data_IF_608727044222
#
_entry.id   IF_608727044222
#
_cell.length_a   1.000
_cell.length_b   1.000
_cell.length_c   1.000
_cell.angle_alpha   90.00
_cell.angle_beta   90.00
_cell.angle_gamma   90.00
#
_symmetry.space_group_name_H-M   'P 1'
#
loop_
_entity.id
_entity.type
_entity.pdbx_description
1 polymer ?
#
# COMPACT_ATOMS: atom_id res chain seq x y z
N UNK A 1 -8.58 30.81 30.17
CA UNK A 1 -9.27 29.45 30.76
C UNK A 1 -11.01 29.02 30.41
N UNK A 2 -10.50 28.11 28.89
CA UNK A 2 -11.72 27.12 28.99
C UNK A 2 -10.72 26.29 28.06
N UNK A 3 -9.83 25.62 28.13
CA UNK A 3 -8.76 25.06 27.61
C UNK A 3 -9.21 22.70 27.51
N UNK A 4 -9.18 23.09 28.73
CA UNK A 4 -9.60 21.20 29.30
C UNK A 4 -10.60 20.24 28.83
N UNK A 5 -11.35 21.66 27.90
CA UNK A 5 -12.73 20.54 27.95
C UNK A 5 -12.98 20.06 26.44
N UNK A 6 -12.22 20.13 25.24
CA UNK A 6 -11.97 19.36 24.41
C UNK A 6 -10.84 17.93 24.31
N UNK A 7 -9.93 18.15 25.04
CA UNK A 7 -9.71 16.83 25.22
C UNK A 7 -9.95 16.00 26.18
N UNK A 8 -10.90 16.38 26.85
CA UNK A 8 -11.75 14.92 27.74
C UNK A 8 -12.33 14.12 26.63
N UNK A 9 -11.86 12.41 26.92
CA UNK A 9 -12.70 11.20 26.20
C UNK A 9 -13.95 11.36 26.76
N UNK A 10 -15.05 10.84 25.79
CA UNK A 10 -16.22 10.33 26.38
C UNK A 10 -16.41 9.20 27.20
N UNK A 11 -17.16 9.00 28.03
CA UNK A 11 -17.14 7.93 28.20
C UNK A 11 -17.21 6.51 27.56
N UNK A 12 -16.71 6.00 28.54
CA UNK A 12 -16.05 4.34 28.07
C UNK A 12 -15.19 4.57 26.30
N UNK A 13 -14.37 5.27 26.48
CA UNK A 13 -13.33 6.01 26.14
C UNK A 13 -11.64 6.03 27.01
N UNK A 14 -10.69 4.95 26.52
CA UNK A 14 -9.41 4.93 27.29
C UNK A 14 -8.27 5.67 26.12
N UNK A 15 -7.20 6.55 26.25
CA UNK A 15 -6.26 6.50 25.79
C UNK A 15 -4.97 5.73 25.95
N UNK A 16 -4.32 5.38 24.92
CA UNK A 16 -3.33 4.42 25.12
C UNK A 16 -2.40 4.96 23.85
N UNK A 17 -0.92 4.40 24.35
CA UNK A 17 -0.18 4.54 23.60
C UNK A 17 0.88 3.41 22.78
N UNK A 18 1.61 3.46 21.52
CA UNK A 18 2.27 2.26 21.21
C UNK A 18 3.77 2.34 21.99
N UNK A 19 4.08 1.54 21.43
CA UNK A 19 5.88 1.40 21.19
C UNK A 19 6.34 2.48 20.92
N UNK A 20 6.20 2.56 19.74
CA UNK A 20 6.58 3.94 18.97
C UNK A 20 6.46 4.85 18.95
N UNK A 21 5.27 5.39 20.32
CA UNK A 21 4.57 6.36 20.38
C UNK A 21 3.08 7.05 19.96
N UNK A 22 2.78 6.30 18.62
CA UNK A 22 1.30 6.50 18.79
C UNK A 22 0.55 6.30 19.61
N UNK A 23 -0.60 7.58 19.44
CA UNK A 23 -1.70 7.39 20.89
C UNK A 23 -3.02 7.09 19.83
N UNK A 24 -3.68 5.95 20.30
CA UNK A 24 -4.60 4.96 19.92
C UNK A 24 -6.07 5.59 20.94
N UNK A 25 -7.45 5.44 20.68
CA UNK A 25 -8.27 5.21 21.39
C UNK A 25 -9.07 4.05 21.84
N UNK A 26 -9.33 3.29 23.11
CA UNK A 26 -10.01 2.47 22.99
C UNK A 26 -11.43 2.40 23.29
N UNK A 27 -12.42 2.32 22.66
CA UNK A 27 -13.94 1.92 23.38
C UNK A 27 -14.02 0.48 23.83
N UNK A 28 -14.36 0.88 24.96
CA UNK A 28 -15.01 -0.22 25.65
C UNK A 28 -16.27 -0.76 25.79
N UNK A 29 -17.60 0.06 25.40
CA UNK A 29 -18.37 -0.58 24.73
C UNK A 29 -18.50 -0.95 23.34
N UNK A 30 -17.69 -0.77 22.30
CA UNK A 30 -17.95 -1.44 21.18
C UNK A 30 -16.68 -2.15 20.96
N UNK A 31 -16.00 -2.08 21.99
CA UNK A 31 -14.57 -3.24 21.65
C UNK A 31 -13.91 -2.77 20.44
N UNK A 32 -13.98 -1.49 20.06
CA UNK A 32 -13.16 -1.11 19.20
C UNK A 32 -12.08 0.12 18.66
N UNK A 33 -10.65 0.06 18.37
CA UNK A 33 -10.06 1.03 18.79
C UNK A 33 -10.06 1.73 17.44
N UNK A 34 -9.56 3.44 17.32
CA UNK A 34 -9.44 4.38 16.67
C UNK A 34 -8.46 4.98 16.91
N UNK A 35 -7.21 6.04 16.18
CA UNK A 35 -6.41 6.59 15.75
C UNK A 35 -6.19 7.92 15.99
N UNK A 36 -7.83 8.41 16.14
CA UNK A 36 -8.30 9.67 16.30
C UNK A 36 -8.98 9.98 17.12
N UNK A 37 -8.72 11.24 17.90
CA UNK A 37 -9.63 11.20 18.90
C UNK A 37 -11.07 11.32 18.97
N UNK A 38 -12.08 10.88 19.45
CA UNK A 38 -13.42 10.60 19.55
C UNK A 38 -13.95 11.89 19.09
N UNK A 39 -13.78 13.06 19.97
CA UNK A 39 -14.41 14.04 20.03
C UNK A 39 -13.99 14.92 19.08
N UNK A 40 -12.32 15.13 18.57
CA UNK A 40 -12.11 16.70 17.93
C UNK A 40 -11.15 15.67 16.69
N UNK A 41 -10.95 14.66 16.58
CA UNK A 41 -10.40 13.73 15.01
C UNK A 41 -8.91 14.11 15.22
N UNK A 42 -8.46 14.60 16.09
CA UNK A 42 -6.62 14.86 16.37
C UNK A 42 -6.07 13.46 16.15
N UNK A 43 -4.93 13.32 15.76
CA UNK A 43 -3.68 12.68 16.09
C UNK A 43 -3.12 13.23 16.65
N UNK A 44 -2.86 12.31 17.96
CA UNK A 44 -1.85 12.67 18.88
C UNK A 44 -0.25 11.63 18.75
N UNK A 45 1.34 12.10 19.14
CA UNK A 45 2.13 11.47 19.25
C UNK A 45 2.88 11.72 20.80
N UNK A 46 3.28 10.85 21.83
CA UNK A 46 3.94 10.79 22.64
C UNK A 46 5.10 11.08 22.00
N UNK A 47 6.24 12.21 22.08
CA UNK A 47 7.43 12.79 22.14
C UNK A 47 8.11 12.64 23.11
N UNK A 48 9.68 12.10 22.75
CA UNK A 48 10.73 12.38 23.68
C UNK A 48 10.96 10.81 24.57
N UNK A 49 12.15 11.45 25.19
CA UNK A 49 12.29 10.01 26.51
C UNK A 49 11.43 9.75 27.46
N UNK A 50 11.22 8.91 28.27
CA UNK A 50 10.38 9.08 29.58
C UNK A 50 10.92 10.45 30.44
N UNK A 51 9.78 10.79 31.57
CA UNK A 51 10.65 11.66 32.38
C UNK A 51 11.10 11.16 33.39
N UNK A 52 12.42 11.94 34.19
CA UNK A 52 13.68 11.57 34.90
C UNK A 52 12.78 10.95 35.90
N UNK A 53 13.31 9.61 36.43
CA UNK A 53 13.07 8.70 37.33
C UNK A 53 11.97 7.67 36.93
N UNK A 54 11.09 7.75 35.41
CA UNK A 54 10.24 7.00 34.83
C UNK A 54 11.19 5.60 34.72
N UNK A 55 10.47 4.53 34.13
CA UNK A 55 11.07 3.27 33.64
C UNK A 55 10.06 2.61 32.96
N UNK A 56 10.54 2.45 31.54
CA UNK A 56 9.26 1.23 31.20
C UNK A 56 10.49 -0.18 31.10
N UNK A 57 9.22 -1.08 31.41
CA UNK A 57 9.06 -2.35 31.75
C UNK A 57 8.08 -3.66 30.91
N UNK A 58 8.72 -4.66 30.86
CA UNK A 58 7.88 -5.56 30.55
C UNK A 58 7.44 -6.51 31.10
N UNK A 59 6.29 -6.21 32.14
CA UNK A 59 5.97 -7.29 32.39
C UNK A 59 6.28 -9.02 32.46
N UNK A 60 6.63 -9.94 32.84
CA UNK A 60 7.71 -11.41 32.72
C UNK A 60 6.00 -12.25 32.25
N UNK A 61 5.07 -11.94 33.54
CA UNK A 61 4.21 -12.89 33.99
C UNK A 61 2.92 -12.56 32.50
N UNK A 62 3.06 -11.34 31.93
CA UNK A 62 1.74 -11.16 31.29
C UNK A 62 2.44 -10.14 29.90
N UNK A 63 3.60 -10.05 29.76
CA UNK A 63 3.89 -10.00 28.38
C UNK A 63 3.69 -8.25 28.76
N UNK A 64 3.18 -7.72 29.04
CA UNK A 64 2.61 -6.01 29.08
C UNK A 64 3.26 -4.84 29.52
N UNK A 65 3.04 -4.18 29.08
CA UNK A 65 4.24 -3.05 28.83
C UNK A 65 3.91 -1.93 30.33
N UNK A 66 4.71 -2.02 31.31
CA UNK A 66 4.77 -1.07 32.76
C UNK A 66 5.98 0.32 32.74
N UNK A 67 5.24 1.04 33.47
CA UNK A 67 5.85 2.17 33.63
C UNK A 67 6.16 2.15 35.00
N UNK A 68 7.33 2.49 35.44
CA UNK A 68 7.12 2.51 37.01
C UNK A 68 8.16 3.94 37.57
N UNK A 69 7.17 4.71 38.10
CA UNK A 69 7.59 6.08 38.43
C UNK A 69 8.83 5.74 40.01
N UNK A 70 10.29 5.71 39.76
CA UNK A 70 11.21 5.57 40.69
C UNK A 70 10.92 6.86 42.19
N UNK A 71 10.46 7.81 41.29
CA UNK A 71 10.70 8.96 42.57
C UNK A 71 9.46 8.82 43.18
N UNK A 72 7.93 8.02 42.84
CA UNK A 72 7.06 8.41 43.60
C UNK A 72 7.05 6.73 43.89
N UNK A 73 7.34 5.78 43.60
CA UNK A 73 7.62 4.24 43.91
C UNK A 73 6.18 3.58 43.56
N UNK A 74 5.35 3.97 42.58
CA UNK A 74 4.49 3.53 41.47
C UNK A 74 4.63 2.52 40.29
N UNK A 75 3.97 2.39 39.78
CA UNK A 75 3.56 1.53 38.68
C UNK A 75 2.71 1.61 37.77
N UNK A 76 2.14 1.67 37.09
CA UNK A 76 1.29 1.93 35.99
C UNK A 76 1.23 1.17 35.03
N UNK A 77 0.12 1.24 33.53
CA UNK A 77 -0.19 0.75 32.95
C UNK A 77 -0.32 1.70 31.72
N UNK A 78 0.00 2.91 31.97
CA UNK A 78 -0.75 4.22 31.66
C UNK A 78 0.71 4.95 30.39
N UNK A 79 1.05 5.09 29.85
CA UNK A 79 2.62 5.53 29.74
C UNK A 79 2.36 7.30 29.77
N UNK A 80 3.29 7.38 30.65
CA UNK A 80 3.36 8.75 31.52
C UNK A 80 3.39 9.73 30.66
N UNK A 81 4.01 9.91 29.23
CA UNK A 81 4.39 10.64 28.40
C UNK A 81 2.82 11.21 27.80
N UNK A 82 1.96 10.36 28.04
CA UNK A 82 0.08 10.95 27.35
C UNK A 82 -0.23 12.43 27.79
N UNK A 83 -0.08 12.59 29.26
CA UNK A 83 -0.31 14.07 29.35
C UNK A 83 0.52 14.97 28.75
N UNK A 84 1.68 14.67 27.80
CA UNK A 84 2.34 16.05 27.33
C UNK A 84 2.37 15.53 25.46
N UNK A 85 1.26 14.13 25.70
CA UNK A 85 1.15 14.16 23.56
C UNK A 85 0.79 15.23 22.83
N UNK A 86 1.61 15.48 21.97
CA UNK A 86 1.52 16.76 21.38
C UNK A 86 0.78 16.37 19.97
N UNK A 87 -0.37 16.99 19.31
CA UNK A 87 -1.10 17.09 18.33
C UNK A 87 0.19 16.63 17.11
N UNK A 88 0.08 15.68 16.07
CA UNK A 88 1.00 15.50 15.66
C UNK A 88 -0.10 16.48 14.00
N UNK A 89 0.49 17.27 13.95
CA UNK A 89 0.43 18.16 12.36
C UNK A 89 1.00 16.98 11.33
N UNK A 90 0.35 16.49 10.72
CA UNK A 90 0.59 15.55 9.70
C UNK A 90 1.64 16.41 9.14
N UNK A 91 2.97 16.03 8.62
CA UNK A 91 3.66 17.24 7.99
C UNK A 91 2.85 17.15 6.71
N UNK A 92 2.77 18.92 6.10
CA UNK A 92 2.85 19.42 4.85
C UNK A 92 3.06 18.39 4.23
N UNK A 93 2.79 18.05 2.54
CA UNK A 93 3.26 17.32 2.19
C UNK A 93 4.66 18.34 1.47
N UNK A 94 4.47 19.64 1.57
CA UNK A 94 5.51 20.95 0.55
C UNK A 94 6.11 21.30 1.83
N UNK A 95 6.26 20.49 3.50
CA UNK A 95 7.65 20.46 3.78
C UNK A 95 8.89 19.54 3.77
N UNK A 96 8.02 18.33 2.79
CA UNK A 96 9.24 17.38 2.73
C UNK A 96 9.89 17.38 2.23
N UNK A 97 10.91 17.33 2.52
CA UNK A 97 12.78 17.21 1.72
C UNK A 97 12.84 16.73 0.75
N UNK A 98 13.12 16.82 -0.57
CA UNK A 98 13.21 15.69 -1.82
C UNK A 98 14.91 15.68 -1.46
N UNK A 99 14.95 13.90 -0.73
CA UNK A 99 16.12 13.22 -0.52
C UNK A 99 16.66 12.25 -2.06
N UNK A 100 15.89 11.96 -2.52
CA UNK A 100 15.53 11.11 -3.95
C UNK A 100 14.82 11.59 -4.93
N UNK A 101 15.43 10.99 -6.15
CA UNK A 101 15.02 11.45 -7.10
C UNK A 101 14.83 10.22 -8.95
N UNK A 102 15.00 10.68 -9.82
CA UNK A 102 14.33 9.83 -10.71
C UNK A 102 15.80 9.09 -10.95
N UNK A 103 17.01 9.20 -10.79
CA UNK A 103 18.22 8.83 -11.02
C UNK A 103 18.07 7.44 -9.96
N UNK A 104 17.59 7.45 -8.33
CA UNK A 104 17.82 6.96 -7.11
C UNK A 104 17.19 5.63 -7.43
N UNK A 105 18.13 4.74 -7.09
CA UNK A 105 17.74 3.15 -6.77
C UNK A 105 16.80 2.72 -5.73
N UNK A 106 16.03 1.81 -5.69
CA UNK A 106 15.65 1.11 -4.76
C UNK A 106 16.67 0.59 -3.49
N UNK A 107 18.27 -0.03 -3.83
CA UNK A 107 18.66 -0.24 -2.74
C UNK A 107 19.21 1.02 -2.47
N UNK A 108 19.22 2.10 -3.08
CA UNK A 108 20.09 3.48 -2.07
C UNK A 108 19.04 3.82 -1.28
N UNK A 109 17.41 3.54 -1.72
CA UNK A 109 16.39 4.49 -0.18
C UNK A 109 16.94 3.14 0.66
N UNK A 110 16.99 1.96 0.41
CA UNK A 110 17.01 0.68 1.36
C UNK A 110 18.64 1.19 2.26
N UNK A 111 19.38 2.03 1.83
CA UNK A 111 21.09 1.66 2.67
C UNK A 111 20.79 2.33 3.95
N UNK A 112 21.59 1.17 5.01
CA UNK A 112 21.15 1.01 6.01
C UNK A 112 20.08 1.05 6.78
N UNK A 113 18.87 0.48 6.55
CA UNK A 113 17.15 0.03 6.72
C UNK A 113 18.09 -1.28 7.07
N UNK A 114 17.14 -1.73 8.35
CA UNK A 114 17.18 -3.40 8.52
C UNK A 114 15.65 -3.44 8.33
N UNK A 115 14.99 -4.36 7.58
CA UNK A 115 13.19 -4.79 7.53
C UNK A 115 13.41 -6.00 8.20
N UNK A 116 14.10 -6.58 9.00
CA UNK A 116 13.73 -8.08 9.63
C UNK A 116 12.59 -7.98 10.28
N UNK A 117 11.53 -9.12 10.85
CA UNK A 117 10.65 -9.51 11.04
C UNK A 117 9.36 -8.77 10.36
N UNK A 118 9.75 -7.60 9.24
CA UNK A 118 8.86 -7.41 8.27
C UNK A 118 7.86 -8.25 7.21
N UNK A 119 6.98 -8.31 7.17
CA UNK A 119 6.14 -8.61 5.82
C UNK A 119 5.91 -8.27 4.98
N UNK A 120 5.87 -8.52 3.88
CA UNK A 120 5.82 -8.34 2.12
C UNK A 120 4.83 -8.36 1.88
N UNK A 121 3.85 -8.56 0.76
CA UNK A 121 2.83 -8.98 -0.13
C UNK A 121 2.78 -8.54 -1.23
N UNK A 122 3.39 -8.54 -2.51
CA UNK A 122 3.78 -8.20 -3.71
C UNK A 122 2.76 -9.33 -5.45
N UNK A 123 2.21 -8.48 -5.79
CA UNK A 123 1.39 -8.98 -6.50
C UNK A 123 2.80 -8.57 -8.20
N UNK A 124 2.90 -9.91 -8.64
CA UNK A 124 3.25 -10.09 -10.20
C UNK A 124 5.07 -9.67 -10.01
N UNK A 125 5.44 -10.30 -9.30
CA UNK A 125 6.92 -9.62 -8.62
C UNK A 125 8.17 -10.57 -8.73
N UNK A 126 7.95 -11.59 -9.86
CA UNK A 126 8.48 -12.85 -10.63
C UNK A 126 9.21 -12.07 -11.39
N UNK A 127 8.98 -10.65 -12.20
CA UNK A 127 9.55 -10.18 -13.14
C UNK A 127 9.56 -8.97 -13.05
N UNK A 128 10.19 -8.00 -13.64
CA UNK A 128 10.50 -6.61 -13.97
C UNK A 128 10.24 -5.66 -12.39
N UNK A 129 9.34 -5.06 -12.48
CA UNK A 129 9.64 -4.23 -11.48
C UNK A 129 9.41 -4.68 -9.79
N UNK A 130 8.28 -5.68 -10.20
CA UNK A 130 7.94 -6.41 -8.91
C UNK A 130 9.10 -7.11 -8.55
N UNK A 131 9.92 -7.65 -9.55
CA UNK A 131 11.14 -8.44 -9.23
C UNK A 131 12.21 -7.92 -8.15
N UNK A 132 12.15 -6.24 -8.72
CA UNK A 132 13.26 -5.74 -8.08
C UNK A 132 13.09 -5.26 -6.89
N UNK A 133 11.53 -4.85 -6.67
CA UNK A 133 10.95 -4.52 -5.17
C UNK A 133 10.96 -5.33 -4.40
N UNK A 134 10.19 -6.90 -4.69
CA UNK A 134 10.73 -7.86 -3.96
C UNK A 134 12.08 -8.40 -3.47
N UNK A 135 13.31 -8.29 -4.48
CA UNK A 135 14.92 -8.75 -4.09
C UNK A 135 15.13 -7.43 -2.95
N UNK A 136 14.75 -6.43 -3.57
CA UNK A 136 15.61 -5.10 -2.62
C UNK A 136 14.97 -5.08 -1.25
N UNK A 137 13.44 -5.63 -0.67
CA UNK A 137 12.83 -5.82 0.49
C UNK A 137 13.72 -7.39 1.08
N UNK A 138 13.80 -8.09 -0.02
CA UNK A 138 14.36 -9.38 0.39
C UNK A 138 16.21 -9.24 1.10
N UNK A 139 16.75 -8.50 0.37
CA UNK A 139 18.07 -8.01 0.77
C UNK A 139 18.13 -7.21 2.00
N UNK A 140 17.05 -6.72 2.70
CA UNK A 140 17.61 -6.00 3.80
C UNK A 140 16.44 -6.92 5.25
N UNK A 141 16.51 -8.23 4.80
CA UNK A 141 15.63 -8.83 5.84
C UNK A 141 13.93 -9.00 5.87
N UNK A 142 13.23 -8.48 5.11
CA UNK A 142 11.53 -8.34 4.52
C UNK A 142 11.42 -9.86 4.54
N UNK A 143 10.62 -10.29 5.27
CA UNK A 143 9.76 -11.49 4.51
C UNK A 143 8.82 -11.45 3.33
N UNK A 144 9.20 -11.79 2.31
CA UNK A 144 8.34 -11.60 0.71
C UNK A 144 7.71 -12.82 0.27
N UNK A 145 6.28 -12.14 0.52
CA UNK A 145 5.31 -13.43 -0.14
C UNK A 145 5.21 -13.00 -1.72
N UNK A 146 5.84 -13.38 -2.52
CA UNK A 146 5.30 -13.68 -4.22
C UNK A 146 4.33 -13.92 -4.97
N UNK A 147 3.51 -13.08 -4.70
CA UNK A 147 1.88 -13.22 -4.81
C UNK A 147 2.05 -13.45 -6.74
N UNK A 148 2.01 -14.77 -7.23
CA UNK A 148 2.06 -14.65 -8.98
C UNK A 148 1.33 -16.22 -8.99
N UNK A 149 1.22 -15.63 -10.53
CA UNK A 149 0.08 -17.12 -11.25
C UNK A 149 1.03 -18.21 -11.82
N UNK A 150 2.05 -17.96 -11.89
CA UNK A 150 3.47 -19.09 -12.28
C UNK A 150 4.49 -19.68 -11.16
N UNK A 151 3.94 -21.01 -10.58
CA UNK A 151 4.86 -20.74 -9.65
C UNK A 151 6.72 -21.32 -10.19
N UNK A 152 6.67 -22.33 -10.95
CA UNK A 152 7.98 -22.44 -11.67
C UNK A 152 8.82 -20.94 -12.23
N UNK A 153 8.05 -19.84 -12.57
CA UNK A 153 8.81 -18.73 -12.72
C UNK A 153 9.22 -17.95 -11.58
N UNK A 154 8.25 -18.41 -10.78
CA UNK A 154 8.62 -17.20 -9.28
C UNK A 154 9.80 -18.14 -8.65
N UNK A 155 9.72 -19.52 -8.59
CA UNK A 155 10.62 -20.27 -8.07
C UNK A 155 11.96 -20.11 -8.50
N UNK A 156 12.68 -20.11 -9.82
CA UNK A 156 13.14 -19.97 -10.86
C UNK A 156 13.81 -17.77 -10.54
N UNK A 157 13.00 -16.80 -10.55
CA UNK A 157 13.43 -15.81 -9.73
C UNK A 157 13.86 -16.05 -8.41
N UNK A 158 13.27 -16.16 -7.32
CA UNK A 158 13.72 -16.52 -5.94
C UNK A 158 15.52 -17.28 -6.26
N UNK A 159 15.59 -18.23 -7.20
CA UNK A 159 16.55 -19.00 -7.43
C UNK A 159 17.65 -18.18 -7.25
N UNK A 160 17.39 -17.20 -8.49
CA UNK A 160 18.19 -16.29 -9.20
C UNK A 160 18.56 -15.26 -8.13
N UNK A 161 17.64 -14.89 -6.78
CA UNK A 161 17.69 -14.14 -5.62
C UNK A 161 19.13 -14.70 -4.78
N UNK A 162 18.39 -15.82 -4.85
CA UNK A 162 19.77 -16.47 -3.92
C UNK A 162 21.08 -16.92 -4.38
N UNK A 163 21.55 -17.18 -5.34
CA UNK A 163 22.74 -16.61 -6.24
C UNK A 163 23.24 -15.89 -5.49
N UNK A 164 23.12 -14.26 -5.39
CA UNK A 164 23.15 -13.44 -5.37
C UNK A 164 23.38 -13.32 -3.96
N UNK A 165 22.45 -13.63 -2.81
CA UNK A 165 22.14 -13.68 -1.69
C UNK A 165 21.59 -14.81 -1.31
N UNK A 166 22.10 -15.50 -0.72
CA UNK A 166 21.44 -17.01 -0.43
C UNK A 166 20.66 -16.80 0.87
N UNK A 167 20.51 -16.08 1.92
CA UNK A 167 19.77 -15.84 2.89
C UNK A 167 18.58 -14.78 2.51
N UNK A 168 18.67 -14.10 0.95
CA UNK A 168 17.24 -13.44 0.68
C UNK A 168 16.27 -14.24 0.08
N UNK A 169 16.90 -15.81 -0.35
CA UNK A 169 16.07 -16.60 -0.72
C UNK A 169 15.22 -17.35 0.21
N UNK A 170 15.97 -17.75 1.44
CA UNK A 170 15.27 -17.59 2.42
C UNK A 170 13.93 -17.30 3.02
N UNK A 171 13.70 -15.60 2.82
CA UNK A 171 12.52 -14.98 2.93
C UNK A 171 11.87 -14.94 2.06
N UNK A 172 11.68 -15.73 0.92
CA UNK A 172 10.48 -15.21 -0.24
C UNK A 172 9.83 -16.64 -0.47
N UNK A 173 8.66 -16.24 -0.66
CA UNK A 173 7.99 -17.66 -0.50
C UNK A 173 6.99 -17.46 -1.41
N UNK A 174 6.55 -18.52 -2.78
CA UNK A 174 5.67 -18.15 -3.86
C UNK A 174 4.10 -18.47 -3.12
N UNK A 175 3.40 -17.87 -3.27
CA UNK A 175 1.56 -17.85 -2.95
C UNK A 175 1.06 -18.04 -4.03
N UNK A 176 -0.24 -18.87 -4.55
CA UNK A 176 -0.54 -18.60 -6.20
C UNK A 176 -1.38 -17.58 -5.96
N UNK A 177 -1.55 -17.17 -6.84
CA UNK A 177 -2.42 -15.63 -6.90
C UNK A 177 -2.81 -15.41 -8.31
N UNK A 178 -3.93 -15.35 -9.34
CA UNK A 178 -4.56 -15.38 -10.84
C UNK A 178 -5.45 -13.94 -10.71
N UNK A 179 -5.08 -13.49 -10.82
CA UNK A 179 -5.75 -11.55 -10.87
C UNK A 179 -7.18 -11.66 -12.17
N UNK A 180 -7.03 -12.30 -12.70
CA UNK A 180 -8.38 -12.89 -13.57
C UNK A 180 -9.70 -13.77 -12.75
N UNK A 181 -9.15 -14.02 -11.32
CA UNK A 181 -10.08 -14.63 -10.81
C UNK A 181 -10.62 -13.97 -9.52
N UNK A 182 -11.65 -13.65 -9.05
CA UNK A 182 -12.14 -13.40 -8.24
C UNK A 182 -11.84 -14.24 -6.75
N UNK A 183 -12.12 -15.29 -7.65
CA UNK A 183 -12.22 -16.69 -6.64
C UNK A 183 -10.73 -17.13 -6.31
N UNK A 184 -9.78 -17.06 -7.40
CA UNK A 184 -8.24 -17.23 -6.91
C UNK A 184 -7.94 -16.04 -5.75
N UNK A 185 -8.03 -14.79 -5.53
CA UNK A 185 -8.30 -13.88 -5.17
C UNK A 185 -8.60 -14.58 -3.44
N UNK A 186 -9.43 -14.77 -3.45
CA UNK A 186 -10.35 -15.33 -2.35
C UNK A 186 -9.53 -16.55 -1.50
N UNK A 187 -9.16 -17.86 -2.25
CA UNK A 187 -8.54 -18.53 -2.06
C UNK A 187 -6.97 -18.18 -1.40
N UNK A 188 -6.55 -17.02 -2.07
CA UNK A 188 -5.12 -16.38 -1.89
C UNK A 188 -5.09 -16.11 -0.15
N UNK A 189 -6.25 -14.87 -0.14
CA UNK A 189 -6.58 -14.16 1.29
C UNK A 189 -6.58 -15.36 2.21
N UNK A 190 -7.53 -16.75 2.12
CA UNK A 190 -7.46 -17.56 3.32
C UNK A 190 -6.37 -18.24 3.67
N UNK A 191 -5.13 -18.32 2.76
CA UNK A 191 -4.49 -18.78 2.99
C UNK A 191 -3.47 -17.87 3.44
N UNK A 192 -3.25 -16.32 3.13
CA UNK A 192 -2.86 -15.48 3.98
C UNK A 192 -3.02 -15.13 5.61
N UNK A 193 -4.55 -15.91 5.88
CA UNK A 193 -4.97 -15.17 6.94
C UNK A 193 -5.27 -16.32 7.98
N UNK A 194 -4.54 -17.98 7.24
CA UNK A 194 -4.02 -18.60 8.48
C UNK A 194 -2.54 -18.64 8.61
N UNK A 195 -1.54 -18.27 7.75
CA UNK A 195 -0.26 -18.54 7.78
C UNK A 195 -0.08 -17.05 8.90
N UNK A 196 -0.43 -16.09 8.22
CA UNK A 196 -0.37 -14.53 9.09
C UNK A 196 -1.13 -13.79 9.43
N UNK A 197 -0.65 -13.19 10.80
CA UNK A 197 -1.72 -12.34 11.67
C UNK A 197 -1.58 -10.72 11.52
N UNK A 198 -0.19 -10.45 10.13
CA UNK A 198 0.01 -8.13 10.13
C UNK A 198 0.52 -9.11 9.03
N UNK A 199 0.19 -7.44 7.90
CA UNK A 199 1.17 -7.37 6.87
C UNK A 199 1.56 -5.98 7.11
N UNK A 200 3.11 -5.98 7.17
CA UNK A 200 3.69 -4.50 6.93
C UNK A 200 3.88 -3.68 5.65
N UNK A 201 3.57 -4.46 4.41
CA UNK A 201 3.67 -4.05 3.42
C UNK A 201 3.16 -4.88 2.34
N UNK A 202 1.79 -4.18 2.07
CA UNK A 202 1.07 -4.62 0.81
C UNK A 202 1.35 -3.66 -0.54
N UNK A 203 1.67 -4.72 -1.49
CA UNK A 203 2.08 -3.78 -3.09
C UNK A 203 1.63 -4.26 -4.30
N UNK A 204 0.65 -3.63 -4.39
CA UNK A 204 0.03 -4.22 -5.84
C UNK A 204 0.30 -3.28 -7.05
N UNK A 205 0.87 -4.10 -7.25
CA UNK A 205 2.45 -4.01 -8.27
C UNK A 205 2.05 -4.30 -9.55
N UNK A 206 0.93 -5.96 -9.87
CA UNK A 206 0.55 -7.05 -11.31
C UNK A 206 -0.29 -5.76 -12.17
N UNK A 207 0.01 -6.02 -13.57
CA UNK A 207 -0.77 -5.57 -14.42
C UNK A 207 -0.43 -6.00 -15.71
N UNK A 208 -1.32 -5.72 -16.77
CA UNK A 208 -1.31 -5.97 -17.90
C UNK A 208 -1.22 -4.77 -18.83
N UNK A 209 -1.05 -4.54 -20.06
CA UNK A 209 -1.02 -3.51 -21.18
C UNK A 209 -1.09 -3.83 -22.31
N UNK A 210 -1.34 -3.11 -23.46
CA UNK A 210 -1.39 -3.65 -24.85
C UNK A 210 -1.85 -5.41 -25.09
N UNK A 211 -2.51 -5.90 -23.71
CA UNK A 211 -3.51 -6.99 -24.44
C UNK A 211 -4.32 -6.80 -25.33
N UNK A 212 -4.98 -7.78 -26.88
CA UNK A 212 -6.17 -8.19 -27.25
C UNK A 212 -7.35 -8.28 -26.29
N UNK A 213 -8.41 -7.50 -26.43
CA UNK A 213 -10.21 -7.73 -25.68
C UNK A 213 -10.44 -9.36 -25.36
N UNK A 214 -9.82 -9.52 -24.23
CA UNK A 214 -10.12 -10.82 -23.45
C UNK A 214 -11.09 -10.73 -22.40
N UNK A 215 -11.93 -11.90 -21.96
CA UNK A 215 -12.94 -11.88 -20.53
C UNK A 215 -11.68 -12.61 -19.74
N UNK A 216 -12.39 -12.29 -18.65
CA UNK A 216 -11.35 -13.32 -17.29
C UNK A 216 -12.57 -14.26 -17.00
N UNK A 217 -11.84 -14.78 -16.19
CA UNK A 217 -12.84 -16.10 -15.65
C UNK A 217 -14.20 -15.54 -15.32
N UNK A 218 -14.08 -13.97 -14.54
CA UNK A 218 -15.47 -13.70 -14.07
C UNK A 218 -16.06 -12.99 -15.26
N UNK A 219 -15.86 -12.88 -16.39
CA UNK A 219 -16.56 -12.51 -17.50
C UNK A 219 -16.14 -10.74 -17.65
N UNK A 220 -14.96 -10.07 -16.88
CA UNK A 220 -14.70 -8.75 -17.24
C UNK A 220 -13.56 -8.77 -18.09
N UNK A 221 -13.54 -7.34 -18.54
CA UNK A 221 -12.23 -6.66 -19.25
C UNK A 221 -10.97 -7.61 -18.65
N UNK A 222 -10.20 -8.02 -19.11
CA UNK A 222 -8.97 -8.69 -18.31
C UNK A 222 -8.16 -7.33 -17.99
N UNK A 223 -7.90 -6.06 -18.70
CA UNK A 223 -6.53 -5.48 -18.31
C UNK A 223 -7.90 -4.30 -17.02
N UNK A 224 -8.70 -3.89 -17.12
CA UNK A 224 -9.34 -3.61 -15.95
C UNK A 224 -9.78 -4.38 -14.74
N UNK A 225 -9.57 -5.47 -15.01
CA UNK A 225 -10.34 -6.67 -13.91
C UNK A 225 -8.90 -6.72 -13.08
N UNK A 226 -7.87 -7.26 -13.72
CA UNK A 226 -6.16 -7.65 -13.74
C UNK A 226 -5.95 -6.01 -12.68
N UNK A 227 -5.43 -5.24 -13.29
CA UNK A 227 -4.86 -4.21 -12.93
C UNK A 227 -5.70 -3.52 -11.67
N UNK A 228 -6.76 -2.98 -11.58
CA UNK A 228 -7.94 -3.12 -10.75
C UNK A 228 -8.82 -3.20 -9.79
N UNK A 229 -9.60 -4.30 -10.42
CA UNK A 229 -10.67 -4.76 -9.79
C UNK A 229 -10.30 -5.62 -8.91
N UNK A 230 -9.51 -6.88 -9.17
CA UNK A 230 -9.01 -7.59 -8.29
C UNK A 230 -8.09 -7.43 -7.16
N UNK A 231 -7.10 -6.24 -7.43
CA UNK A 231 -6.34 -5.44 -6.63
C UNK A 231 -7.68 -5.14 -5.11
N UNK A 232 -8.46 -4.04 -5.87
CA UNK A 232 -9.55 -3.70 -5.19
C UNK A 232 -10.28 -4.73 -4.50
N UNK A 233 -10.06 -5.60 -4.98
CA UNK A 233 -11.12 -6.83 -3.76
C UNK A 233 -10.35 -7.40 -2.65
N UNK A 234 -8.97 -8.12 -3.29
CA UNK A 234 -7.72 -8.52 -2.01
C UNK A 234 -7.72 -7.70 -1.62
N UNK A 235 -7.03 -6.02 -1.57
CA UNK A 235 -7.32 -5.15 -0.29
C UNK A 235 -7.83 -4.87 0.37
N UNK A 236 -9.59 -4.97 0.31
CA UNK A 236 -10.04 -4.80 1.15
C UNK A 236 -10.65 -6.65 1.62
N UNK A 237 -10.09 -7.53 1.35
CA UNK A 237 -10.61 -8.79 1.97
C UNK A 237 -8.79 -9.07 2.94
N UNK A 238 -7.99 -8.36 2.63
CA UNK A 238 -6.65 -8.32 3.37
C UNK A 238 -6.90 -7.37 4.73
N UNK A 239 -7.73 -6.25 4.56
CA UNK A 239 -7.70 -4.92 5.35
C UNK A 239 -7.59 -5.85 7.16
N UNK A 240 -8.09 -6.57 7.83
CA UNK A 240 -7.84 -7.39 8.91
C UNK A 240 -6.67 -7.46 9.32
N UNK A 241 -5.59 -7.83 8.24
CA UNK A 241 -4.17 -7.82 8.59
C UNK A 241 -3.84 -6.68 8.96
N UNK A 242 -3.97 -5.58 7.99
CA UNK A 242 -3.66 -4.13 8.36
C UNK A 242 -3.88 -3.31 9.63
N UNK A 243 -2.72 -2.66 10.13
CA UNK A 243 -2.60 -1.24 10.71
C UNK A 243 -1.85 -0.35 10.45
N UNK A 244 -1.99 0.85 11.52
CA UNK A 244 -1.52 1.91 11.64
C UNK A 244 0.37 1.73 11.08
N UNK A 245 0.83 0.84 11.35
CA UNK A 245 2.41 0.45 10.77
C UNK A 245 2.31 -0.08 9.51
N UNK A 246 1.19 -0.69 8.44
CA UNK A 246 1.13 -1.23 7.71
C UNK A 246 1.35 -0.16 6.12
N UNK A 247 1.80 -0.29 5.28
CA UNK A 247 1.82 0.82 4.28
C UNK A 247 1.35 -0.17 3.33
N UNK A 248 0.29 0.55 2.16
CA UNK A 248 -0.17 -0.02 0.76
C UNK A 248 -0.13 0.87 -0.05
N UNK A 249 1.13 0.49 -1.18
CA UNK A 249 1.71 1.11 -2.35
C UNK A 249 0.80 0.18 -3.74
N UNK A 250 0.03 1.19 -4.46
CA UNK A 250 -0.96 1.12 -5.24
C UNK A 250 0.07 1.61 -6.58
N UNK A 251 0.46 0.66 -7.89
CA UNK A 251 1.18 0.72 -8.64
C UNK A 251 0.36 1.93 -10.07
N UNK A 252 0.35 3.02 -10.55
CA UNK A 252 -0.41 3.61 -11.63
C UNK A 252 0.96 3.99 -12.60
N UNK A 253 0.53 4.42 -13.60
CA UNK A 253 1.34 5.28 -14.56
C UNK A 253 0.91 6.86 -14.73
N UNK A 254 2.22 7.36 -15.59
CA UNK A 254 1.08 9.07 -16.15
C UNK A 254 0.23 8.39 -17.39
N UNK A 255 0.11 7.42 -17.64
CA UNK A 255 -0.77 6.97 -17.95
C UNK A 255 -2.35 7.54 -18.07
N UNK A 256 -2.25 7.54 -16.51
CA UNK A 256 -3.91 7.57 -15.83
C UNK A 256 -4.42 8.90 -16.69
N UNK A 257 -3.28 9.99 -17.10
CA UNK A 257 -3.68 11.31 -17.29
C UNK A 257 -4.59 11.29 -18.55
N UNK A 258 -4.36 10.34 -19.20
CA UNK A 258 -5.17 10.33 -20.80
C UNK A 258 -5.83 9.56 -20.85
N UNK A 259 -6.67 8.90 -19.46
CA UNK A 259 -8.38 8.55 -19.87
C UNK A 259 -8.93 9.15 -20.10
N UNK A 260 -10.32 8.69 -20.42
CA UNK A 260 -11.60 8.97 -21.42
C UNK A 260 -12.78 8.93 -20.68
N UNK A 261 -12.62 8.46 -19.27
CA UNK A 261 -13.63 8.43 -18.21
C UNK A 261 -14.59 10.03 -17.99
N UNK A 262 -15.53 9.83 -17.41
CA UNK A 262 -16.03 11.08 -17.28
C UNK A 262 -17.02 10.58 -15.63
N UNK A 263 -17.06 11.46 -15.17
CA UNK A 263 -18.30 11.87 -14.26
C UNK A 263 -19.73 11.21 -14.35
N UNK A 264 -19.71 12.22 -15.35
CA UNK A 264 -21.45 12.04 -16.20
C UNK A 264 -21.42 10.88 -16.96
N UNK A 265 -22.49 9.84 -17.10
CA UNK A 265 -22.83 8.58 -17.27
C UNK A 265 -21.82 7.48 -17.13
N UNK A 266 -20.87 7.69 -15.57
CA UNK A 266 -19.87 6.35 -15.86
C UNK A 266 -20.76 5.25 -15.22
N UNK A 267 -20.70 4.18 -15.61
CA UNK A 267 -20.83 2.63 -15.86
C UNK A 267 -20.11 1.84 -15.44
N UNK A 268 -20.58 0.39 -15.29
CA UNK A 268 -19.90 -0.51 -15.64
C UNK A 268 -19.33 -0.75 -16.38
N UNK A 269 -20.12 -0.25 -17.89
CA UNK A 269 -19.57 -0.71 -18.98
C UNK A 269 -18.65 0.30 -19.69
N UNK A 270 -18.41 1.24 -19.25
CA UNK A 270 -17.31 2.50 -19.21
C UNK A 270 -15.96 1.80 -18.23
N UNK A 271 -16.32 0.91 -17.29
CA UNK A 271 -14.95 0.73 -16.64
C UNK A 271 -14.26 -0.65 -17.24
N UNK A 272 -14.81 -1.88 -17.32
CA UNK A 272 -15.18 -3.38 -18.34
C UNK A 272 -15.43 -2.83 -19.49
N UNK A 273 -14.99 -2.79 -20.68
CA UNK A 273 -15.36 -1.80 -21.85
C UNK A 273 -15.60 -3.29 -22.74
N UNK A 274 -16.58 -3.57 -23.39
CA UNK A 274 -16.80 -4.50 -24.79
C UNK A 274 -15.92 -4.23 -25.93
N UNK A 275 -15.86 -5.66 -26.45
CA UNK A 275 -15.40 -5.92 -27.76
C UNK A 275 -14.72 -4.79 -28.90
N UNK A 276 -16.49 -4.06 -29.04
CA UNK A 276 -16.70 -3.15 -30.30
C UNK A 276 -16.04 -1.61 -29.52
N UNK A 277 -16.03 -1.35 -28.76
CA UNK A 277 -15.34 -0.52 -28.17
C UNK A 277 -13.51 -0.24 -27.47
N UNK A 278 -13.31 -1.59 -27.47
CA UNK A 278 -11.86 -1.82 -27.08
C UNK A 278 -10.82 -1.16 -28.02
N UNK A 279 -10.04 -0.71 -26.77
CA UNK A 279 -8.92 0.15 -27.31
C UNK A 279 -8.09 -0.45 -25.90
N UNK A 280 -6.98 -0.68 -26.86
CA UNK A 280 -5.69 -1.14 -24.87
C UNK A 280 -5.15 -0.60 -24.97
N UNK A 281 -4.99 0.43 -25.01
CA UNK A 281 -4.00 1.67 -24.42
C UNK A 281 -5.30 2.66 -23.93
N UNK A 282 -6.11 2.39 -24.61
CA UNK A 282 -7.63 3.33 -23.53
C UNK A 282 -7.96 2.53 -22.29
N UNK A 283 -7.78 1.15 -22.48
CA UNK A 283 -8.25 -0.06 -21.34
C UNK A 283 -7.08 0.46 -20.07
N UNK A 284 -5.68 0.59 -20.93
CA UNK A 284 -4.29 0.13 -19.63
C UNK A 284 -5.01 1.68 -19.12
N UNK A 285 -5.02 2.98 -19.72
CA UNK A 285 -5.14 4.36 -19.50
C UNK A 285 -6.25 4.23 -17.96
N UNK A 286 -7.61 3.79 -18.50
CA UNK A 286 -8.78 4.11 -17.30
C UNK A 286 -8.44 2.93 -16.74
N UNK A 287 -8.03 1.70 -16.53
CA UNK A 287 -7.38 0.85 -15.35
C UNK A 287 -6.22 1.98 -14.32
N UNK A 288 -5.24 2.33 -15.16
CA UNK A 288 -4.20 3.44 -14.05
C UNK A 288 -4.87 4.65 -13.80
N UNK A 289 -5.71 5.54 -14.19
CA UNK A 289 -7.09 6.00 -13.44
C UNK A 289 -7.78 5.49 -11.76
N UNK A 290 -7.83 3.94 -12.55
CA UNK A 290 -8.83 3.66 -11.47
C UNK A 290 -8.04 3.50 -10.17
N UNK A 291 -6.98 3.27 -10.49
CA UNK A 291 -5.90 2.57 -9.39
C UNK A 291 -5.44 4.13 -8.97
N UNK A 292 -5.28 5.37 -9.13
CA UNK A 292 -4.86 6.29 -8.57
C UNK A 292 -6.03 6.90 -7.83
N UNK A 293 -7.64 6.54 -8.10
CA UNK A 293 -9.01 7.27 -7.27
C UNK A 293 -9.19 6.03 -6.67
N UNK A 294 -8.76 5.03 -6.69
CA UNK A 294 -8.81 3.91 -5.82
C UNK A 294 -8.12 4.33 -4.31
N UNK A 295 -6.39 4.30 -4.75
CA UNK A 295 -5.82 5.16 -3.38
C UNK A 295 -6.12 6.12 -3.18
N UNK A 296 -6.91 6.98 -3.41
CA UNK A 296 -6.91 8.15 -2.92
C UNK A 296 -8.04 8.13 -1.70
N UNK A 297 -8.95 7.37 -2.33
CA UNK A 297 -10.35 6.67 -1.27
C UNK A 297 -9.80 5.85 -0.53
N UNK A 298 -9.25 5.07 -0.78
CA UNK A 298 -8.93 4.55 0.16
C UNK A 298 -7.87 4.89 1.81
N UNK A 299 -6.84 5.90 0.71
CA UNK A 299 -6.28 6.72 2.13
C UNK A 299 -7.07 7.46 2.79
N UNK A 300 -8.47 7.67 2.11
CA UNK A 300 -9.45 8.61 2.83
C UNK A 300 -10.31 7.64 4.12
N UNK A 301 -10.67 6.74 3.95
CA UNK A 301 -11.18 5.75 4.34
C UNK A 301 -10.45 4.73 5.24
N UNK A 302 -9.23 5.01 5.07
CA UNK A 302 -8.52 4.37 6.43
C UNK A 302 -7.77 5.29 7.36
N UNK A 303 -8.16 6.57 6.98
CA UNK A 303 -7.02 7.63 7.77
C UNK A 303 -7.51 7.55 9.15
N UNK A 304 -8.59 7.00 9.88
CA UNK A 304 -8.85 6.80 11.35
C UNK A 304 -8.46 5.74 11.29
N UNK A 305 -7.60 4.67 10.78
CA UNK A 305 -7.02 3.61 11.39
C UNK A 305 -5.92 3.81 11.14
N UNK A 306 -5.05 4.15 10.64
CA UNK A 306 -3.65 5.40 10.43
C UNK A 306 -2.54 4.19 9.55
N UNK A 307 -3.68 3.89 8.84
CA UNK A 307 -2.98 3.06 7.44
C UNK A 307 -2.29 4.24 6.65
N UNK A 308 -1.38 4.44 6.13
CA UNK A 308 -0.68 4.97 4.98
C UNK A 308 -1.24 3.93 3.56
N UNK A 309 -1.39 4.54 2.61
CA UNK A 309 -2.10 4.88 1.27
C UNK A 309 -0.93 5.27 0.60
N UNK A 310 -0.43 5.17 -0.45
CA UNK A 310 0.27 5.74 -1.32
C UNK A 310 0.45 5.20 -2.61
N UNK A 311 -0.18 5.74 -3.67
CA UNK A 311 -0.19 5.51 -5.41
C UNK A 311 1.25 5.98 -6.14
N UNK A 312 1.69 5.57 -6.97
CA UNK A 312 2.89 5.96 -7.56
C UNK A 312 3.22 5.41 -8.75
N UNK A 313 3.77 6.11 -9.53
CA UNK A 313 4.48 5.75 -11.09
C UNK A 313 6.00 5.88 -11.06
N UNK A 314 6.01 4.38 -11.58
CA UNK A 314 7.59 4.07 -11.32
C UNK A 314 8.73 4.37 -12.41
N UNK A 315 8.34 5.45 -13.33
CA UNK A 315 8.98 6.07 -13.94
C UNK A 315 8.31 5.81 -15.68
N UNK A 316 8.85 7.22 -16.65
CA UNK A 316 8.52 7.02 -17.94
C UNK A 316 9.71 6.01 -18.47
N UNK A 317 9.38 4.87 -19.85
CA UNK A 317 10.08 4.49 -20.60
C UNK A 317 10.51 3.41 -19.54
N UNK A 318 10.33 2.93 -18.80
CA UNK A 318 10.65 1.72 -18.07
C UNK A 318 10.47 0.57 -19.29
N UNK A 319 11.67 -0.41 -19.48
CA UNK A 319 11.57 -1.62 -20.24
C UNK A 319 11.30 -2.33 -19.41
N UNK A 320 10.19 -2.98 -19.32
CA UNK A 320 9.62 -3.70 -18.70
C UNK A 320 9.26 -4.91 -19.84
N UNK A 321 8.88 -6.40 -18.83
CA UNK A 321 8.25 -7.29 -20.36
C UNK A 321 7.10 -7.23 -20.35
N UNK A 322 6.47 -6.03 -20.18
CA UNK A 322 4.87 -5.56 -20.82
C UNK A 322 5.00 -5.14 -22.08
N UNK A 323 6.34 -5.03 -23.35
CA UNK A 323 6.24 -3.97 -24.27
C UNK A 323 6.37 -5.51 -24.96
N UNK A 324 6.30 -6.91 -24.71
CA UNK A 324 6.06 -8.12 -25.61
C UNK A 324 6.00 -8.26 -26.89
N UNK A 325 4.88 -7.86 -27.18
CA UNK A 325 3.92 -7.56 -28.15
C UNK A 325 3.63 -6.77 -29.57
N UNK A 326 4.58 -5.59 -29.31
CA UNK A 326 4.60 -5.08 -30.16
C UNK A 326 6.00 -5.06 -31.38
N UNK A 327 6.29 -5.46 -32.38
CA UNK A 327 7.70 -5.21 -32.62
C UNK A 327 8.10 -3.71 -32.79
N UNK A 328 7.31 -2.60 -33.28
CA UNK A 328 7.34 -1.09 -33.34
C UNK A 328 7.88 -0.57 -32.11
N UNK A 329 7.12 -1.11 -30.99
CA UNK A 329 7.63 -0.80 -29.72
C UNK A 329 8.66 -1.06 -29.17
N UNK A 330 9.13 -2.33 -29.22
CA UNK A 330 10.44 -2.80 -29.27
C UNK A 330 11.60 -2.00 -30.12
N UNK A 331 11.31 -1.51 -31.18
CA UNK A 331 12.71 -0.68 -31.86
C UNK A 331 11.99 0.69 -31.14
N UNK A 332 11.35 1.48 -31.18
CA UNK A 332 11.13 2.62 -30.10
C UNK A 332 11.99 2.37 -28.75
N UNK A 333 11.99 1.46 -28.13
CA UNK A 333 12.29 1.94 -26.59
C UNK A 333 13.72 1.02 -26.96
N UNK A 334 14.64 0.57 -28.12
CA UNK A 334 15.50 0.48 -28.52
C UNK A 334 16.44 1.40 -28.47
N UNK A 335 15.62 2.37 -29.47
CA UNK A 335 15.82 3.39 -29.49
C UNK A 335 16.80 4.90 -28.27
N UNK A 336 15.57 4.89 -27.60
CA UNK A 336 15.39 5.50 -26.57
C UNK A 336 15.92 5.20 -25.17
N UNK A 337 16.48 3.66 -25.30
CA UNK A 337 17.35 3.27 -24.16
C UNK A 337 17.91 3.68 -23.00
N UNK A 338 19.15 4.89 -23.68
CA UNK A 338 19.78 5.21 -23.06
C UNK A 338 19.22 6.60 -21.63
N UNK A 339 17.83 6.78 -22.59
CA UNK A 339 17.00 7.65 -21.66
C UNK A 339 15.91 6.83 -20.60
N UNK A 340 15.78 5.76 -20.56
CA UNK A 340 15.20 4.35 -20.02
C UNK A 340 15.78 4.51 -18.35
N UNK A 341 14.69 4.55 -17.57
CA UNK A 341 15.18 4.31 -15.96
C UNK A 341 15.44 2.86 -15.94
N UNK A 342 16.38 1.67 -15.21
CA UNK A 342 16.94 0.80 -15.01
C UNK A 342 16.13 0.56 -14.20
N UNK A 343 15.33 -0.98 -14.18
CA UNK A 343 14.42 -1.74 -12.95
C UNK A 343 14.79 -1.33 -11.30
N UNK A 344 15.98 -0.91 -10.91
CA UNK A 344 16.38 -0.95 -9.60
C UNK A 344 15.76 1.00 -9.67
N UNK A 345 15.77 1.63 -10.60
CA UNK A 345 15.20 2.73 -10.43
C UNK A 345 13.93 2.95 -10.46
N UNK A 346 13.05 2.28 -11.49
CA UNK A 346 11.77 2.05 -11.37
C UNK A 346 11.40 1.75 -10.53
N UNK A 347 11.80 0.87 -9.70
CA UNK A 347 11.46 0.45 -8.32
C UNK A 347 11.78 1.33 -6.79
N UNK A 348 12.16 2.20 -7.65
CA UNK A 348 12.86 3.41 -6.05
C UNK A 348 11.59 3.90 -5.16
N UNK A 349 10.51 4.41 -6.03
CA UNK A 349 9.65 5.43 -6.32
C UNK A 349 8.59 4.56 -5.34
N UNK A 350 8.16 3.15 -5.77
CA UNK A 350 7.51 1.98 -4.72
C UNK A 350 8.27 1.82 -2.62
N UNK A 351 9.91 1.25 -3.11
CA UNK A 351 10.09 1.30 -1.90
C UNK A 351 10.12 2.69 -1.36
N UNK A 352 10.48 3.72 -1.78
CA UNK A 352 10.39 4.84 -1.02
C UNK A 352 8.76 5.08 0.02
N UNK A 353 7.98 4.80 -0.65
CA UNK A 353 6.78 4.78 -0.45
C UNK A 353 6.28 3.64 1.13
N UNK A 354 7.07 2.92 0.85
CA UNK A 354 7.31 2.04 1.95
C UNK A 354 7.91 1.83 2.83
N UNK A 355 9.11 2.30 2.80
CA UNK A 355 10.24 2.62 4.48
C UNK A 355 10.33 4.28 4.28
N UNK A 356 9.94 5.08 3.52
CA UNK A 356 10.57 6.50 3.99
C UNK A 356 10.04 7.02 5.38
N UNK A 357 11.18 7.28 6.57
CA UNK A 357 9.87 7.73 7.47
C UNK A 357 9.21 9.05 7.29
N UNK A 358 9.93 10.10 6.85
CA UNK A 358 9.41 10.80 6.03
C UNK A 358 7.66 11.35 5.91
N UNK A 359 7.40 10.14 5.32
CA UNK A 359 6.05 9.99 4.94
C UNK A 359 4.89 9.12 6.18
N UNK A 360 5.66 8.87 7.37
CA UNK A 360 4.97 8.42 8.12
C UNK A 360 3.87 9.27 8.31
N UNK A 361 2.33 9.19 8.70
CA UNK A 361 1.41 9.93 9.35
C UNK A 361 0.75 10.70 7.55
N UNK A 362 0.98 10.32 6.24
CA UNK A 362 0.67 10.45 5.20
C UNK A 362 -0.06 9.47 4.28
N UNK A 363 -0.96 9.72 4.10
CA UNK A 363 -2.00 9.03 3.23
C UNK A 363 -2.63 9.27 2.02
N UNK A 364 -3.24 8.62 0.43
CA UNK A 364 -3.58 9.27 -0.38
C UNK A 364 -2.75 9.93 -0.92
N UNK A 365 -1.40 9.85 -0.83
CA UNK A 365 -0.86 10.72 -2.36
C UNK A 365 -0.05 10.12 -3.31
N UNK A 366 -0.10 11.39 -4.48
CA UNK A 366 0.55 10.42 -6.11
C UNK A 366 2.03 10.78 -5.46
N UNK A 367 2.75 9.79 -6.08
CA UNK A 367 4.44 9.71 -5.77
C UNK A 367 4.70 9.94 -7.12
N UNK A 368 5.71 10.18 -8.09
CA UNK A 368 6.92 10.23 -9.25
C UNK A 368 8.03 10.61 -8.60
N UNK A 369 8.84 9.88 -8.91
CA UNK A 369 10.17 9.85 -8.97
C UNK A 369 10.94 10.08 -7.78
N UNK A 370 10.43 9.83 -6.57
CA UNK A 370 10.36 9.71 -4.93
C UNK A 370 9.97 10.68 -4.36
N UNK A 371 8.96 11.60 -5.25
CA UNK A 371 9.11 13.04 -4.90
C UNK A 371 7.39 13.15 -5.32
N UNK A 372 6.54 13.62 -4.26
CA UNK A 372 4.65 14.35 -4.42
C UNK A 372 4.95 14.96 -5.87
N UNK A 373 3.87 14.49 -6.32
CA UNK A 373 3.17 15.17 -7.63
C UNK A 373 2.17 15.38 -7.31
N UNK A 374 1.50 16.15 -8.63
CA UNK A 374 -0.32 16.77 -8.65
C UNK A 374 -0.40 15.28 -9.47
N UNK A 375 -1.45 14.17 -9.27
CA UNK A 375 -1.89 13.61 -10.01
C UNK A 375 -3.19 14.65 -11.37
N UNK A 376 -3.29 13.59 -12.37
CA UNK A 376 -4.68 14.65 -13.02
C UNK A 376 -5.94 14.94 -12.47
N UNK A 377 -6.60 16.02 -12.57
CA UNK A 377 -7.71 16.70 -12.23
C UNK A 377 -8.74 15.72 -11.92
N UNK A 378 -9.50 14.91 -12.68
CA UNK A 378 -10.35 13.57 -12.65
C UNK A 378 -9.88 12.94 -11.68
N UNK A 379 -8.60 12.40 -11.52
CA UNK A 379 -8.21 11.82 -9.97
C UNK A 379 -8.03 12.77 -9.19
N UNK A 380 -8.38 13.83 -8.61
CA UNK A 380 -8.36 14.38 -7.88
C UNK A 380 -9.78 15.05 -7.14
N UNK A 381 -10.94 14.43 -8.06
CA UNK A 381 -12.23 14.66 -7.91
C UNK A 381 -12.98 14.03 -7.09
N UNK A 382 -13.42 13.88 -6.07
CA UNK A 382 -14.21 13.44 -4.84
C UNK A 382 -14.58 12.30 -5.02
N UNK A 383 -16.21 13.03 -5.76
CA UNK A 383 -17.13 11.78 -6.61
C UNK A 383 -17.00 11.11 -7.73
N UNK A 384 -15.48 11.35 -8.56
CA UNK A 384 -15.45 10.28 -9.38
C UNK A 384 -14.60 8.90 -8.60
N UNK A 385 -14.27 9.61 -7.70
CA UNK A 385 -12.99 8.43 -6.51
C UNK A 385 -14.28 7.54 -5.45
N UNK A 386 -15.55 8.15 -5.41
CA UNK A 386 -16.70 7.49 -4.42
C UNK A 386 -16.98 6.71 -6.13
N UNK A 387 -17.67 7.59 -7.02
CA UNK A 387 -18.12 6.60 -8.20
C UNK A 387 -17.59 5.29 -7.94
N UNK A 388 -16.32 5.26 -8.51
CA UNK A 388 -15.26 4.48 -8.91
C UNK A 388 -15.65 3.25 -8.39
N UNK A 389 -15.39 3.52 -7.01
CA UNK A 389 -15.52 2.49 -5.62
C UNK A 389 -16.63 2.00 -5.42
N UNK A 390 -18.04 2.33 -5.05
CA UNK A 390 -19.12 2.25 -5.52
C UNK A 390 -19.48 0.84 -7.04
N UNK A 391 -19.17 1.42 -8.27
CA UNK A 391 -18.97 1.03 -9.01
C UNK A 391 -18.18 -0.53 -8.87
N UNK A 392 -16.93 -0.58 -8.25
CA UNK A 392 -16.01 -1.89 -7.85
C UNK A 392 -16.75 -3.03 -6.98
N UNK A 393 -17.39 -1.97 -5.83
CA UNK A 393 -17.71 -3.09 -4.90
C UNK A 393 -19.29 -3.95 -5.47
N UNK A 394 -19.83 -3.26 -5.99
CA UNK A 394 -21.10 -3.44 -7.23
C UNK A 394 -20.63 -4.52 -7.96
N UNK A 395 -20.36 -4.46 -8.65
CA UNK A 395 -19.63 -5.52 -9.87
C UNK A 395 -18.83 -6.82 -8.86
N UNK A 396 -17.86 -6.21 -8.21
CA UNK A 396 -18.11 -7.83 -7.14
C UNK A 396 -18.95 -8.54 -6.54
N UNK A 397 -19.84 -7.81 -5.83
CA UNK A 397 -21.01 -8.41 -5.11
C UNK A 397 -22.36 -9.40 -6.43
N UNK A 398 -21.98 -8.77 -7.61
CA UNK A 398 -23.45 -9.09 -9.08
C UNK A 398 -21.88 -10.62 -8.93
N UNK A 399 -20.76 -10.54 -9.00
CA UNK A 399 -19.97 -11.93 -9.70
C UNK A 399 -19.91 -13.26 -8.45
N UNK A 400 -19.68 -12.93 -7.11
CA UNK A 400 -20.09 -13.40 -5.70
C UNK A 400 -21.31 -14.14 -6.43
N UNK A 401 -22.16 -13.64 -5.81
CA UNK A 401 -23.88 -13.98 -5.80
C UNK A 401 -23.74 -14.96 -7.19
N UNK A 402 -23.42 -14.88 -8.55
CA UNK A 402 -23.13 -15.30 -9.40
C UNK A 402 -22.89 -16.94 -9.49
N UNK A 403 -21.48 -17.16 -8.92
CA UNK A 403 -20.53 -17.83 -8.18
C UNK A 403 -21.05 -18.69 -7.19
N UNK A 404 -22.19 -18.35 -6.36
CA UNK A 404 -22.37 -19.25 -5.33
C UNK A 404 -23.47 -19.94 -5.86
#
# INVERSE_FOLDING_TARGET
PDTDSEDELPPAWEERATNDGYVYYVNHHSKSTQWSHPRTGKIKKVAGELPMGWERKIEEATGKVIFIDHNNKTTTYIDPRLAFAVEEVAPSVSEIRQRFDGSSTALQILHGRDLSGKLAIITGCNVGIGYETAKSLAFHGCTVIMANRNEKATEEAIAKIGQERPHAAKLMHFRPLDLCSLKSCENFVKMIKVEFKHIDYLVLNAGVMGTAHTLTQDGLEMTFQVNHLSHFHLTLLLSDLLDHTSRVVVLSSESHRFSNLKLDGLSEHNLSVSESKYSSMMAYNNSKLCNVLFARELGKRWQNRGISVFVCHPGNLVSTSLSRHWWLFRLFFAIVRPFTKSLQQAASTTIFCLVAPELTGLTGIYFNNCFFCEPSQLSQNDQMSEKVWELSEKMIEQIIHQNQ
#
